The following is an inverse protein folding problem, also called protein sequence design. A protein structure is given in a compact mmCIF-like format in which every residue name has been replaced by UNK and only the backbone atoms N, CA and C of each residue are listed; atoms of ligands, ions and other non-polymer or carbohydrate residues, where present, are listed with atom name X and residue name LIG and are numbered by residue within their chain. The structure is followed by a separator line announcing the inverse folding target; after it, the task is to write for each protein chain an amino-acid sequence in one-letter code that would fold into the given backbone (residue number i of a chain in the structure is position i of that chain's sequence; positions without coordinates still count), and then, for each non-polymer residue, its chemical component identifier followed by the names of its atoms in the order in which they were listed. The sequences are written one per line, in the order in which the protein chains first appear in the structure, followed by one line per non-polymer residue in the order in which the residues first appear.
data_IF_291228406595
#
_entry.id   IF_291228406595
#
_cell.length_a   1.000
_cell.length_b   1.000
_cell.length_c   1.000
_cell.angle_alpha   90.00
_cell.angle_beta   90.00
_cell.angle_gamma   90.00
#
_symmetry.space_group_name_H-M   'P 1'
#
loop_
_entity.id
_entity.type
_entity.pdbx_description
1 polymer ?
#
# COMPACT_ATOMS: atom_id res chain seq x y z
N UNK A 1 -8.80 69.28 33.99
CA UNK A 1 -8.85 70.33 34.41
C UNK A 1 -7.56 70.58 35.16
N UNK A 2 -6.61 71.25 35.21
CA UNK A 2 -5.61 72.09 35.45
C UNK A 2 -4.21 71.30 35.46
N UNK A 3 -3.10 71.79 34.73
CA UNK A 3 -1.48 71.46 34.94
C UNK A 3 -1.13 72.03 36.18
N UNK A 4 -0.36 71.22 36.44
CA UNK A 4 1.46 71.57 36.73
C UNK A 4 2.07 70.41 37.85
N UNK A 5 3.41 69.96 37.24
CA UNK A 5 4.48 69.91 37.56
C UNK A 5 4.93 69.93 39.03
N UNK A 6 6.08 68.89 39.83
CA UNK A 6 6.78 69.14 40.76
C UNK A 6 7.73 67.67 40.54
N UNK A 7 9.02 67.83 40.64
CA UNK A 7 9.83 67.00 40.80
C UNK A 7 10.76 66.47 41.52
N UNK A 8 11.11 65.37 42.09
CA UNK A 8 12.03 65.10 42.50
C UNK A 8 11.59 63.54 43.58
N UNK A 9 12.31 62.91 43.65
CA UNK A 9 13.07 62.34 44.79
C UNK A 9 12.52 61.05 45.37
N UNK A 10 13.65 59.98 45.80
CA UNK A 10 13.78 59.21 46.49
C UNK A 10 12.74 57.99 46.72
N UNK A 11 13.38 56.48 46.10
CA UNK A 11 12.70 54.88 46.30
C UNK A 11 12.47 54.71 48.15
N UNK A 12 11.24 54.32 47.87
CA UNK A 12 10.97 53.17 48.77
C UNK A 12 10.31 52.37 48.56
N UNK A 13 10.30 50.80 48.10
CA UNK A 13 10.14 49.19 47.28
C UNK A 13 9.41 48.89 48.40
N UNK A 14 7.93 48.97 48.32
CA UNK A 14 6.91 48.07 49.26
C UNK A 14 6.98 46.44 48.50
N UNK A 15 7.69 45.44 49.02
CA UNK A 15 7.38 44.40 48.77
C UNK A 15 5.82 43.57 49.15
N UNK A 16 5.56 43.26 48.43
CA UNK A 16 4.43 42.53 48.57
C UNK A 16 4.54 41.23 48.34
N UNK A 17 4.20 40.37 49.56
CA UNK A 17 4.76 38.76 49.40
C UNK A 17 2.89 38.11 49.26
N UNK A 18 2.91 37.57 47.90
CA UNK A 18 1.99 36.66 47.91
C UNK A 18 1.75 35.50 48.33
N UNK A 19 0.57 35.22 49.16
CA UNK A 19 0.43 33.66 49.52
C UNK A 19 0.17 33.22 48.74
N UNK A 20 1.02 31.91 48.91
CA UNK A 20 0.38 30.58 47.69
C UNK A 20 -0.35 30.18 48.88
N UNK A 21 -1.67 30.01 48.11
CA UNK A 21 -2.68 28.83 48.75
C UNK A 21 -2.30 27.61 48.02
N UNK A 22 -1.86 26.97 48.59
CA UNK A 22 -1.52 25.17 48.63
C UNK A 22 -2.95 24.42 48.17
N UNK A 23 -3.71 24.89 46.55
CA UNK A 23 -4.27 23.72 46.22
C UNK A 23 -3.89 22.48 45.95
N UNK A 24 -4.15 21.52 46.28
CA UNK A 24 -3.78 20.03 46.02
C UNK A 24 -5.26 20.06 45.18
N UNK A 25 -4.93 20.44 43.84
CA UNK A 25 -5.68 19.48 42.63
C UNK A 25 -4.94 18.48 42.28
N UNK A 26 -6.07 17.70 42.44
CA UNK A 26 -5.47 16.06 42.00
C UNK A 26 -5.36 16.48 40.32
N UNK A 27 -4.12 16.29 39.95
CA UNK A 27 -3.49 16.10 39.03
C UNK A 27 -3.68 14.93 38.33
N UNK A 28 -4.84 14.86 37.93
CA UNK A 28 -5.12 13.77 36.43
C UNK A 28 -3.57 14.00 35.92
N UNK A 29 -2.96 12.44 35.61
CA UNK A 29 -1.97 12.06 34.73
C UNK A 29 -1.78 12.59 33.85
N UNK A 30 0.02 12.89 33.36
CA UNK A 30 -0.36 14.04 32.38
C UNK A 30 -0.08 13.29 31.17
N UNK A 31 -0.68 14.14 30.01
CA UNK A 31 -0.37 14.25 28.52
C UNK A 31 0.01 15.16 28.11
N UNK A 32 1.67 15.24 27.76
CA UNK A 32 1.25 17.04 27.52
C UNK A 32 0.93 16.95 26.24
N UNK A 33 0.72 16.15 25.40
CA UNK A 33 0.93 16.05 24.00
C UNK A 33 0.62 14.78 23.43
N UNK A 34 -0.51 14.64 22.58
CA UNK A 34 -1.21 13.29 22.23
C UNK A 34 0.20 12.03 21.83
N UNK A 35 0.00 11.02 21.92
CA UNK A 35 1.39 10.05 21.10
C UNK A 35 0.67 9.72 20.12
N UNK A 36 1.49 9.87 19.01
CA UNK A 36 1.27 9.63 17.27
C UNK A 36 1.05 8.06 17.54
N UNK A 37 2.69 7.91 18.03
CA UNK A 37 3.38 5.94 17.49
C UNK A 37 2.75 5.61 18.44
N UNK A 38 2.05 4.78 18.09
CA UNK A 38 1.48 3.54 19.20
C UNK A 38 1.39 2.19 18.54
N UNK A 39 1.96 1.89 17.37
CA UNK A 39 1.96 0.66 16.78
C UNK A 39 3.32 -0.20 17.16
N UNK A 40 2.40 -1.85 17.50
CA UNK A 40 4.04 -2.56 17.82
C UNK A 40 5.06 -3.09 17.27
N UNK A 41 5.08 -2.84 15.88
CA UNK A 41 6.53 -2.19 16.00
C UNK A 41 7.41 -1.45 16.15
N UNK A 42 6.90 -0.39 16.33
CA UNK A 42 7.88 0.60 17.32
C UNK A 42 7.52 0.48 18.74
N UNK A 43 6.71 0.11 19.23
CA UNK A 43 6.08 0.06 20.81
C UNK A 43 5.72 -1.34 21.18
N UNK A 44 6.95 -2.04 20.99
CA UNK A 44 6.71 -3.59 21.43
C UNK A 44 5.81 -4.35 22.11
N UNK A 45 4.77 -4.87 22.11
CA UNK A 45 4.19 -5.22 22.86
C UNK A 45 4.66 -6.53 24.54
N UNK A 46 5.63 -6.91 24.07
CA UNK A 46 6.23 -7.59 25.31
C UNK A 46 6.92 -6.68 26.35
N UNK A 47 6.76 -5.55 25.45
CA UNK A 47 7.92 -4.63 26.75
C UNK A 47 6.62 -3.59 27.33
N UNK A 48 5.75 -3.80 27.57
CA UNK A 48 4.36 -2.85 27.72
C UNK A 48 3.44 -3.93 28.61
N UNK A 49 3.11 -3.31 29.91
CA UNK A 49 2.50 -3.91 31.30
C UNK A 49 0.97 -3.83 30.47
N UNK A 50 0.13 -3.24 29.83
CA UNK A 50 -0.94 -3.63 29.07
C UNK A 50 -0.81 -4.88 28.29
N UNK A 51 -0.30 -5.40 28.00
CA UNK A 51 0.01 -6.87 27.09
C UNK A 51 -0.25 -7.49 27.93
N UNK A 52 0.45 -7.89 29.44
CA UNK A 52 0.64 -8.71 30.74
C UNK A 52 -0.84 -9.47 30.73
N UNK A 53 -0.55 -11.09 30.85
CA UNK A 53 -1.56 -12.12 31.03
C UNK A 53 -2.31 -12.72 29.70
N UNK A 54 -1.97 -11.66 28.56
CA UNK A 54 -2.65 -11.53 27.00
C UNK A 54 -2.08 -13.24 26.70
N UNK A 55 -2.39 -13.99 25.73
CA UNK A 55 -2.09 -14.71 25.20
C UNK A 55 -1.82 -14.43 23.76
N UNK A 56 -0.61 -14.64 23.06
CA UNK A 56 -0.14 -14.18 21.58
C UNK A 56 -0.15 -15.54 20.78
N UNK A 57 -0.30 -16.79 21.04
CA UNK A 57 0.04 -17.90 20.33
C UNK A 57 -1.26 -17.72 18.95
N UNK A 58 -0.48 -18.28 18.31
CA UNK A 58 -1.21 -18.23 16.49
C UNK A 58 -1.69 -19.63 15.86
N UNK A 59 -1.94 -19.76 15.55
CA UNK A 59 -2.77 -20.60 14.48
C UNK A 59 -1.47 -20.57 13.17
N UNK A 60 -1.36 -21.95 12.97
CA UNK A 60 -0.44 -22.21 12.10
C UNK A 60 -1.41 -23.32 10.80
N UNK A 61 -0.94 -22.75 9.71
CA UNK A 61 -1.31 -23.74 8.27
C UNK A 61 -0.37 -24.33 7.86
N UNK A 62 -0.16 -25.10 6.93
CA UNK A 62 1.42 -25.34 6.35
C UNK A 62 0.78 -25.58 4.46
N UNK A 63 1.49 -24.71 3.82
CA UNK A 63 1.58 -24.68 2.43
C UNK A 63 3.12 -25.35 2.29
N UNK A 64 3.28 -26.14 0.66
CA UNK A 64 3.96 -25.99 0.17
C UNK A 64 5.15 -24.32 -0.74
N UNK A 65 4.27 -23.46 -0.77
CA UNK A 65 4.60 -21.91 -0.97
C UNK A 65 3.25 -21.53 -0.68
N UNK A 66 3.75 -20.03 0.09
CA UNK A 66 3.25 -19.28 0.19
C UNK A 66 3.80 -17.87 -0.56
N UNK A 67 2.51 -16.75 -1.15
CA UNK A 67 3.09 -15.76 -2.13
C UNK A 67 2.05 -15.07 -1.21
N UNK A 68 3.11 -13.65 -1.20
CA UNK A 68 2.38 -12.30 -0.64
C UNK A 68 1.99 -11.31 -1.55
N UNK A 69 1.20 -11.01 -2.06
CA UNK A 69 0.30 -9.82 -3.10
C UNK A 69 0.16 -10.82 -4.36
N UNK A 70 -1.09 -10.44 -4.22
CA UNK A 70 -2.07 -11.25 -5.46
C UNK A 70 -2.20 -10.03 -6.34
N UNK A 71 -0.61 -9.67 -7.11
CA UNK A 71 -0.58 -8.79 -8.16
C UNK A 71 -0.59 -9.47 -9.17
N UNK A 72 0.13 -9.06 -10.54
CA UNK A 72 0.37 -9.36 -11.58
C UNK A 72 2.08 -10.48 -11.40
N UNK A 73 2.63 -10.34 -10.55
CA UNK A 73 3.65 -10.99 -10.85
C UNK A 73 3.46 -12.33 -9.68
N UNK A 74 2.72 -12.37 -8.27
CA UNK A 74 2.36 -13.33 -7.64
C UNK A 74 1.02 -13.98 -7.88
N UNK A 75 0.44 -13.63 -8.65
CA UNK A 75 -1.05 -14.31 -9.68
C UNK A 75 0.12 -15.15 -10.39
N UNK A 76 0.90 -14.59 -11.34
CA UNK A 76 1.67 -14.93 -12.23
C UNK A 76 2.83 -16.68 -11.84
N UNK A 77 3.30 -16.41 -11.08
CA UNK A 77 3.74 -17.03 -10.34
C UNK A 77 2.89 -18.56 -9.52
N UNK A 78 2.11 -18.46 -8.85
CA UNK A 78 0.98 -19.48 -8.72
C UNK A 78 0.68 -20.03 -9.60
N UNK A 79 -0.25 -19.42 -10.44
CA UNK A 79 -0.35 -20.16 -11.75
C UNK A 79 0.37 -21.09 -12.67
N UNK A 80 1.63 -19.90 -12.79
CA UNK A 80 3.04 -21.20 -13.49
C UNK A 80 3.16 -22.51 -12.31
N UNK A 81 3.33 -22.44 -11.23
CA UNK A 81 3.45 -23.48 -10.13
C UNK A 81 2.60 -24.41 -10.50
N UNK A 82 1.23 -23.97 -10.42
CA UNK A 82 -0.21 -25.28 -10.71
C UNK A 82 0.12 -25.85 -11.88
N UNK A 83 0.17 -25.16 -12.93
CA UNK A 83 0.56 -25.52 -14.50
C UNK A 83 2.08 -26.37 -14.55
N UNK A 84 2.48 -26.30 -13.66
CA UNK A 84 4.17 -26.68 -13.44
C UNK A 84 3.87 -28.20 -12.56
N UNK A 85 3.13 -27.84 -11.90
CA UNK A 85 2.53 -29.56 -10.82
C UNK A 85 2.24 -30.15 -11.15
N UNK A 86 1.05 -29.82 -12.51
CA UNK A 86 0.19 -30.53 -13.36
C UNK A 86 1.33 -31.29 -14.05
N UNK A 87 2.02 -31.04 -15.11
CA UNK A 87 2.58 -31.27 -15.64
C UNK A 87 3.69 -32.22 -15.46
N UNK A 88 4.24 -31.72 -13.73
CA UNK A 88 4.73 -33.13 -13.15
C UNK A 88 4.70 -33.90 -12.80
N UNK A 89 3.18 -34.31 -12.08
CA UNK A 89 2.09 -35.07 -11.66
C UNK A 89 2.84 -34.91 -9.98
N UNK A 90 3.58 -33.90 -9.88
CA UNK A 90 3.27 -34.00 -7.88
C UNK A 90 2.75 -32.21 -7.82
N UNK A 91 1.79 -33.33 -6.63
CA UNK A 91 0.83 -31.80 -5.86
C UNK A 91 1.46 -31.26 -4.94
N UNK A 92 1.54 -30.25 -5.18
CA UNK A 92 1.77 -28.91 -4.38
C UNK A 92 0.68 -27.95 -4.23
N UNK A 93 0.54 -27.82 -2.76
CA UNK A 93 -0.49 -26.37 -1.84
C UNK A 93 -0.08 -24.97 -1.90
N UNK A 94 -0.23 -24.63 -3.09
CA UNK A 94 -0.02 -22.64 -3.32
C UNK A 94 -1.07 -22.06 -2.98
N UNK A 95 -0.84 -21.12 -2.12
CA UNK A 95 -1.40 -20.34 -1.05
C UNK A 95 -0.91 -18.66 -1.36
N UNK A 96 -2.12 -17.81 -1.77
CA UNK A 96 -1.74 -16.67 -2.21
C UNK A 96 -2.51 -15.32 -1.26
N UNK A 97 -1.58 -14.65 -0.11
CA UNK A 97 -2.64 -13.94 0.51
C UNK A 97 -2.55 -12.50 -0.01
N UNK A 98 -3.67 -11.58 0.46
CA UNK A 98 -3.75 -10.14 -0.10
C UNK A 98 -4.08 -9.13 0.58
N UNK A 99 -3.48 -8.45 0.86
CA UNK A 99 -4.08 -7.01 1.36
C UNK A 99 -5.66 -6.60 1.07
N UNK A 100 -5.49 -6.77 -0.26
CA UNK A 100 -6.77 -5.69 -0.70
C UNK A 100 -8.25 -6.78 -0.05
N UNK A 101 -9.26 -6.06 0.34
CA UNK A 101 -10.61 -7.05 0.25
C UNK A 101 -11.06 -7.77 -0.67
N UNK A 102 -10.35 -7.38 -1.97
CA UNK A 102 -10.82 -8.59 -3.10
C UNK A 102 -9.87 -8.19 -4.22
N UNK A 103 -9.14 -9.61 -5.03
CA UNK A 103 -8.07 -9.14 -5.81
C UNK A 103 -8.44 -8.12 -6.32
N UNK A 104 -7.12 -7.23 -7.11
CA UNK A 104 -7.35 -6.01 -7.72
C UNK A 104 -7.78 -4.46 -6.81
N UNK A 105 -8.08 -5.02 -6.22
CA UNK A 105 -8.72 -3.81 -5.05
C UNK A 105 -7.84 -1.92 -5.03
N UNK A 106 -6.75 -2.83 -4.63
CA UNK A 106 -5.44 -2.51 -4.18
C UNK A 106 -4.86 -1.79 -5.32
N UNK A 107 -4.85 -2.61 -7.18
CA UNK A 107 -4.06 -2.72 -7.91
C UNK A 107 -4.45 -0.76 -8.76
N UNK A 108 -3.33 0.19 -8.87
CA UNK A 108 -3.41 1.00 -9.73
C UNK A 108 -2.19 1.24 -10.55
N UNK A 109 -2.51 1.81 -11.82
CA UNK A 109 -1.74 1.70 -13.01
C UNK A 109 -2.61 2.41 -14.07
N UNK A 110 -1.70 3.07 -14.74
CA UNK A 110 -2.07 3.31 -16.30
C UNK A 110 -2.02 2.69 -17.16
N UNK A 111 -1.60 1.16 -17.01
CA UNK A 111 -1.41 0.27 -18.37
C UNK A 111 -1.63 0.18 -19.14
N UNK A 112 0.04 0.09 -19.86
CA UNK A 112 0.31 -0.19 -21.24
C UNK A 112 0.60 -1.71 -20.98
N UNK A 113 0.18 -2.57 -21.85
CA UNK A 113 0.82 -4.09 -21.61
C UNK A 113 1.19 -4.47 -22.65
N UNK A 114 2.23 -4.90 -22.60
CA UNK A 114 3.24 -6.04 -23.50
C UNK A 114 3.03 -7.40 -23.42
N UNK A 115 2.28 -7.81 -24.46
CA UNK A 115 1.77 -9.40 -24.35
C UNK A 115 2.70 -10.24 -24.15
N UNK A 116 4.03 -10.20 -24.24
CA UNK A 116 4.99 -11.72 -24.52
C UNK A 116 5.00 -12.51 -23.00
N UNK A 117 4.92 -11.74 -21.89
CA UNK A 117 4.46 -13.38 -20.69
C UNK A 117 3.28 -13.36 -20.46
N UNK A 118 2.25 -12.82 -21.01
CA UNK A 118 0.81 -13.53 -21.25
C UNK A 118 0.40 -14.37 -22.02
N UNK A 119 1.13 -14.37 -23.42
CA UNK A 119 1.44 -15.57 -23.62
C UNK A 119 2.02 -16.39 -23.68
N UNK A 120 2.99 -16.47 -23.01
CA UNK A 120 3.92 -17.29 -22.10
C UNK A 120 2.94 -18.09 -21.25
N UNK A 121 2.59 -17.68 -20.18
CA UNK A 121 1.76 -17.53 -19.25
C UNK A 121 0.18 -18.59 -19.66
N UNK A 122 -0.59 -18.07 -20.74
CA UNK A 122 -1.74 -18.43 -21.51
C UNK A 122 -1.72 -18.24 -22.96
N UNK A 123 -1.22 -18.91 -24.00
CA UNK A 123 -1.11 -18.46 -24.67
C UNK A 123 -2.76 -18.44 -25.66
N UNK A 124 -3.70 -18.89 -24.94
CA UNK A 124 -5.01 -19.03 -25.05
C UNK A 124 -5.72 -17.73 -24.59
N UNK A 125 -5.09 -17.03 -23.71
CA UNK A 125 -5.82 -15.55 -23.03
C UNK A 125 -6.67 -15.14 -23.88
N UNK A 126 -6.99 -14.99 -25.14
CA UNK A 126 -8.29 -14.51 -25.82
C UNK A 126 -9.49 -15.08 -26.10
N UNK A 127 -8.99 -16.26 -26.12
CA UNK A 127 -9.97 -17.50 -25.81
C UNK A 127 -10.60 -17.34 -24.40
N UNK A 128 -9.70 -17.54 -23.63
CA UNK A 128 -10.59 -17.22 -21.95
C UNK A 128 -10.99 -16.13 -21.68
N UNK A 129 -10.99 -15.07 -22.48
CA UNK A 129 -11.81 -13.99 -22.57
C UNK A 129 -11.17 -12.92 -21.31
N UNK A 130 -9.77 -12.74 -21.61
CA UNK A 130 -8.52 -11.77 -20.61
C UNK A 130 -9.53 -10.35 -21.06
N UNK A 131 -8.98 -9.60 -20.20
CA UNK A 131 -9.48 -8.03 -20.40
C UNK A 131 -8.85 -7.19 -21.22
N UNK A 132 -8.25 -7.79 -22.04
CA UNK A 132 -7.59 -6.98 -22.95
C UNK A 132 -8.05 -6.59 -24.69
N UNK A 133 -8.73 -5.55 -24.48
CA UNK A 133 -9.82 -4.96 -25.70
C UNK A 133 -9.47 -3.90 -26.81
N UNK A 134 -8.65 -2.78 -25.84
CA UNK A 134 -8.04 -1.81 -26.66
C UNK A 134 -6.79 -2.13 -27.20
N UNK A 135 -6.11 -2.06 -28.07
CA UNK A 135 -5.11 -2.83 -29.14
C UNK A 135 -3.90 -1.20 -28.99
N UNK A 136 -2.76 -1.22 -28.69
CA UNK A 136 -2.58 0.29 -28.91
C UNK A 136 -2.11 0.80 -30.34
N UNK A 137 -3.05 1.77 -30.99
CA UNK A 137 -3.37 2.02 -32.46
C UNK A 137 -2.29 3.68 -32.89
N UNK A 138 -2.18 4.27 -32.14
CA UNK A 138 -0.92 5.65 -32.08
C UNK A 138 -0.39 5.96 -30.59
N UNK A 139 1.20 6.02 -30.69
CA UNK A 139 2.01 6.78 -30.13
C UNK A 139 1.97 7.99 -30.12
N UNK A 140 2.33 9.07 -28.62
CA UNK A 140 2.52 10.40 -28.82
C UNK A 140 3.26 10.96 -27.47
N UNK A 141 4.37 11.55 -27.84
CA UNK A 141 5.00 12.21 -26.62
C UNK A 141 5.16 13.30 -26.96
N UNK A 142 5.28 14.30 -25.53
CA UNK A 142 5.38 15.49 -25.49
C UNK A 142 5.79 16.42 -24.48
N UNK A 143 7.29 17.13 -24.63
CA UNK A 143 7.74 18.24 -24.13
C UNK A 143 6.78 19.29 -23.73
N UNK A 144 6.02 19.82 -21.94
CA UNK A 144 5.10 20.58 -22.12
C UNK A 144 6.32 21.23 -21.07
N UNK A 145 5.88 23.12 -21.38
CA UNK A 145 5.81 24.03 -20.80
C UNK A 145 4.67 24.73 -20.23
N UNK A 146 4.99 25.61 -19.28
CA UNK A 146 3.79 26.43 -19.09
C UNK A 146 2.48 26.69 -19.65
N UNK A 147 2.84 27.01 -21.12
CA UNK A 147 1.96 27.49 -22.20
C UNK A 147 2.18 26.64 -23.57
N UNK A 148 2.83 25.78 -23.83
CA UNK A 148 2.65 24.89 -25.01
C UNK A 148 3.80 23.74 -24.92
N UNK A 149 2.94 22.91 -26.04
CA UNK A 149 3.19 21.32 -26.37
C UNK A 149 4.30 21.23 -27.22
N UNK A 150 5.41 20.81 -26.96
CA UNK A 150 6.42 20.52 -28.12
C UNK A 150 6.08 18.65 -28.43
N UNK A 151 6.05 18.21 -29.88
CA UNK A 151 5.71 17.41 -30.07
C UNK A 151 7.17 16.44 -30.06
N UNK A 152 7.87 15.38 -29.42
CA UNK A 152 8.70 14.42 -29.68
C UNK A 152 8.25 13.20 -30.64
N UNK A 153 8.92 12.97 -31.57
CA UNK A 153 9.13 12.18 -32.74
C UNK A 153 9.16 10.52 -32.07
N UNK A 154 8.22 9.92 -32.05
CA UNK A 154 8.81 8.40 -31.41
C UNK A 154 8.62 7.49 -32.97
N UNK A 155 9.80 7.14 -33.08
CA UNK A 155 10.31 6.02 -33.95
C UNK A 155 10.54 4.43 -32.67
N UNK A 156 10.63 3.53 -34.47
CA UNK A 156 10.87 2.18 -33.71
C UNK A 156 12.27 1.85 -33.39
N UNK A 157 12.36 1.23 -32.14
CA UNK A 157 13.82 1.08 -31.54
C UNK A 157 13.65 2.07 -30.47
N UNK A 158 12.78 2.62 -29.96
CA UNK A 158 12.25 4.17 -28.64
C UNK A 158 11.69 2.78 -27.98
N UNK A 159 12.18 3.01 -26.69
CA UNK A 159 10.99 2.11 -25.55
C UNK A 159 10.11 2.65 -25.30
N UNK A 160 9.83 3.65 -26.10
CA UNK A 160 8.03 4.46 -25.51
C UNK A 160 7.02 4.14 -27.02
N UNK A 161 8.04 2.99 -27.67
CA UNK A 161 6.77 2.36 -29.32
C UNK A 161 6.23 1.24 -28.63
N UNK A 162 5.12 1.28 -28.83
CA UNK A 162 3.82 0.41 -27.84
C UNK A 162 3.17 -0.31 -28.90
N UNK A 163 3.62 -0.75 -30.34
CA UNK A 163 3.06 -1.40 -31.56
C UNK A 163 2.71 -2.89 -30.77
N UNK A 164 1.75 -3.45 -30.91
CA UNK A 164 1.49 -4.65 -30.40
C UNK A 164 0.99 -4.90 -28.80
N UNK A 165 0.97 -3.52 -27.87
CA UNK A 165 0.71 -3.68 -27.06
C UNK A 165 -1.22 -3.58 -26.44
N UNK A 166 -1.14 -3.41 -25.47
CA UNK A 166 -2.93 -3.11 -24.99
C UNK A 166 -2.78 -2.08 -24.33
N UNK A 167 -3.79 -0.87 -24.06
CA UNK A 167 -4.36 0.06 -23.16
C UNK A 167 -5.44 -0.85 -22.09
N UNK A 168 -4.81 -1.57 -20.73
CA UNK A 168 -5.25 -2.10 -19.92
C UNK A 168 -6.33 -1.41 -18.78
N UNK A 169 -7.31 -1.88 -18.22
CA UNK A 169 -7.40 -2.03 -16.27
C UNK A 169 -6.70 -2.61 -15.75
N UNK A 170 -5.41 -2.27 -15.40
CA UNK A 170 -4.50 -3.26 -14.66
C UNK A 170 -5.40 -3.71 -13.53
N UNK A 171 -6.27 -3.32 -12.54
CA UNK A 171 -6.89 -4.23 -11.60
C UNK A 171 -8.31 -5.06 -12.01
N UNK A 172 -8.50 -5.09 -13.31
CA UNK A 172 -9.79 -5.67 -13.79
C UNK A 172 -8.73 -6.98 -14.71
N UNK A 173 -7.56 -6.76 -14.95
CA UNK A 173 -6.66 -7.88 -15.24
C UNK A 173 -6.11 -8.93 -14.08
N UNK A 174 -6.13 -7.88 -13.53
CA UNK A 174 -5.34 -9.16 -11.88
C UNK A 174 -7.11 -9.57 -11.06
N UNK A 175 -8.04 -9.09 -11.67
CA UNK A 175 -8.73 -10.29 -11.01
C UNK A 175 -9.12 -11.21 -11.82
N UNK A 176 -9.38 -10.66 -13.04
CA UNK A 176 -9.09 -12.01 -14.29
C UNK A 176 -7.80 -13.06 -14.24
N UNK A 177 -6.83 -12.69 -13.34
CA UNK A 177 -5.42 -13.16 -13.62
C UNK A 177 -5.96 -14.45 -11.92
N UNK A 178 -6.53 -13.35 -11.21
CA UNK A 178 -6.81 -14.56 -9.94
C UNK A 178 -8.00 -15.41 -9.82
N UNK A 179 -9.50 -15.16 -10.81
CA UNK A 179 -10.45 -16.19 -11.42
C UNK A 179 -9.43 -17.42 -11.83
N UNK A 180 -8.18 -17.13 -12.52
CA UNK A 180 -7.48 -18.34 -13.57
C UNK A 180 -6.50 -19.37 -12.60
N UNK A 181 -6.20 -18.15 -11.06
CA UNK A 181 -5.80 -19.06 -10.60
C UNK A 181 -6.22 -19.61 -9.37
N UNK A 182 -7.37 -19.37 -9.05
CA UNK A 182 -8.27 -20.08 -8.26
C UNK A 182 -8.87 -21.37 -9.10
N UNK A 183 -9.09 -21.41 -10.70
CA UNK A 183 -9.63 -22.10 -11.48
C UNK A 183 -8.51 -23.60 -10.99
N UNK A 184 -7.10 -23.08 -11.23
CA UNK A 184 -6.21 -23.91 -11.23
C UNK A 184 -6.08 -24.67 -9.82
N UNK A 185 -6.52 -24.52 -8.86
CA UNK A 185 -6.44 -24.77 -7.51
C UNK A 185 -5.68 -23.82 -6.50
N UNK A 186 -5.15 -23.04 -6.57
CA UNK A 186 -4.62 -21.83 -6.05
C UNK A 186 -5.59 -21.45 -5.08
N UNK A 187 -5.48 -21.19 -3.70
CA UNK A 187 -5.78 -21.07 -2.62
C UNK A 187 -5.47 -19.28 -2.29
N UNK A 188 -6.62 -19.03 -3.04
CA UNK A 188 -6.76 -16.99 -3.37
C UNK A 188 -7.11 -16.64 -1.64
N UNK A 189 -6.54 -15.73 -0.96
CA UNK A 189 -7.26 -15.39 0.53
C UNK A 189 -6.66 -13.71 0.54
N UNK A 190 -8.11 -13.24 -0.20
CA UNK A 190 -8.01 -11.24 -0.12
C UNK A 190 -8.27 -11.08 1.25
N UNK A 191 -7.84 -10.21 1.67
CA UNK A 191 -8.23 -9.56 3.03
C UNK A 191 -7.39 -9.66 4.12
N UNK A 192 -6.35 -10.59 3.67
CA UNK A 192 -5.25 -10.95 4.61
C UNK A 192 -3.89 -10.27 4.62
N UNK A 193 -3.38 -9.16 5.13
CA UNK A 193 -2.45 -8.66 5.18
C UNK A 193 -1.18 -9.68 5.92
N UNK A 194 -0.43 -9.83 5.07
CA UNK A 194 0.75 -10.36 5.56
C UNK A 194 1.71 -9.52 6.71
N UNK A 195 1.66 -9.76 8.30
CA UNK A 195 2.36 -9.07 9.04
C UNK A 195 2.88 -10.01 10.05
N UNK A 196 4.00 -9.98 10.69
CA UNK A 196 4.45 -10.63 12.11
C UNK A 196 3.39 -10.33 13.28
#
# INVERSE_FOLDING_TARGET
MMLRILKQGSTVALRVSRLIHSSHGLRAGGVTHPQITTHYSVVPRHNDPRWEGIDMSREADECDVLIVGAGPAGLSAAIRLMQLSEESGEEIRVCVVDKAPEVGAHTLSGAVLEPRALNELFPDWKDREAPLHTPVTSDSMYFLTEKRRFPLPIIPGLPMHNHGNYVVRLGNFVRWLGEQAEALGVEVYPGIAASE
#
